data_IF_042372846735
#
_entry.id   IF_042372846735
#
_cell.length_a   1.000
_cell.length_b   1.000
_cell.length_c   1.000
_cell.angle_alpha   90.00
_cell.angle_beta   90.00
_cell.angle_gamma   90.00
#
_symmetry.space_group_name_H-M   'P 1'
#
loop_
_entity.id
_entity.type
_entity.pdbx_description
1 polymer ?
#
# COMPACT_ATOMS: atom_id res chain seq x y z
N UNK A 1 -26.35 -12.11 6.29
CA UNK A 1 -27.02 -11.87 7.74
C UNK A 1 -28.03 -11.92 7.82
N UNK A 2 -28.95 -10.68 7.79
CA UNK A 2 -30.66 -10.52 7.92
C UNK A 2 -31.29 -11.38 8.02
N UNK A 3 -31.02 -12.79 7.33
CA UNK A 3 -31.63 -14.03 7.06
C UNK A 3 -31.06 -14.94 8.30
N UNK A 4 -30.53 -14.73 8.68
CA UNK A 4 -29.95 -15.38 10.01
C UNK A 4 -30.66 -15.21 11.47
N UNK A 5 -30.61 -13.60 11.39
CA UNK A 5 -30.97 -12.86 12.98
C UNK A 5 -32.68 -13.18 12.99
N UNK A 6 -33.48 -13.09 11.48
CA UNK A 6 -35.17 -13.33 11.11
C UNK A 6 -34.92 -14.83 11.56
N UNK A 7 -33.89 -16.04 11.65
CA UNK A 7 -34.49 -17.39 12.10
C UNK A 7 -33.88 -17.55 13.56
N UNK A 8 -32.95 -16.97 14.18
CA UNK A 8 -32.39 -17.17 15.50
C UNK A 8 -33.10 -16.45 16.75
N UNK A 9 -33.94 -15.43 15.88
CA UNK A 9 -33.91 -13.86 17.28
C UNK A 9 -35.42 -13.69 17.40
N UNK A 10 -36.58 -14.50 16.95
CA UNK A 10 -37.81 -14.33 16.40
C UNK A 10 -38.44 -14.05 17.80
N UNK A 11 -38.05 -14.43 19.13
CA UNK A 11 -38.41 -13.58 20.09
C UNK A 11 -37.84 -11.95 20.77
N UNK A 12 -37.14 -11.83 19.92
CA UNK A 12 -36.84 -10.44 20.47
C UNK A 12 -37.72 -9.39 19.98
N UNK A 13 -37.85 -7.85 20.99
CA UNK A 13 -38.37 -7.19 20.66
C UNK A 13 -38.35 -6.38 19.16
N UNK A 14 -39.01 -5.99 18.72
CA UNK A 14 -39.11 -5.13 17.25
C UNK A 14 -38.37 -3.80 17.36
N UNK A 15 -37.96 -3.23 18.63
CA UNK A 15 -37.11 -2.11 18.99
C UNK A 15 -35.56 -2.82 18.90
N UNK A 16 -35.54 -4.26 19.54
CA UNK A 16 -34.18 -4.52 18.89
C UNK A 16 -33.83 -5.06 17.59
N UNK A 17 -34.67 -5.32 17.13
CA UNK A 17 -34.66 -5.73 15.11
C UNK A 17 -33.88 -4.54 14.59
N UNK A 18 -34.76 -3.70 15.55
CA UNK A 18 -34.32 -2.15 14.44
C UNK A 18 -33.17 -1.69 15.19
N UNK A 19 -32.23 -1.58 16.27
CA UNK A 19 -31.32 -1.36 16.51
C UNK A 19 -30.12 -2.40 15.72
N UNK A 20 -30.30 -3.54 15.55
CA UNK A 20 -30.06 -4.19 15.12
C UNK A 20 -29.52 -3.40 13.36
N UNK A 21 -30.07 -3.64 12.87
CA UNK A 21 -30.86 -2.98 11.27
C UNK A 21 -29.93 -1.18 11.10
N UNK A 22 -29.71 -0.62 12.24
CA UNK A 22 -29.77 0.63 12.16
C UNK A 22 -27.87 0.15 12.46
N UNK A 23 -27.21 -0.39 13.36
CA UNK A 23 -25.56 -0.77 13.26
C UNK A 23 -25.37 -0.98 11.91
N UNK A 24 -26.01 -2.09 11.54
CA UNK A 24 -25.65 -2.54 10.12
C UNK A 24 -25.64 -1.40 8.84
N UNK A 25 -26.93 -0.40 9.32
CA UNK A 25 -26.73 0.62 7.71
C UNK A 25 -25.83 1.53 8.20
N UNK A 26 -25.17 1.83 9.79
CA UNK A 26 -24.11 3.03 10.12
C UNK A 26 -22.73 2.13 9.48
N UNK A 27 -22.43 1.36 9.77
CA UNK A 27 -21.40 0.26 9.18
C UNK A 27 -20.99 0.47 7.69
N UNK A 28 -22.20 0.11 6.70
CA UNK A 28 -22.50 -0.02 5.56
C UNK A 28 -22.03 1.65 4.91
N UNK A 29 -22.59 2.85 5.93
CA UNK A 29 -22.48 4.12 5.28
C UNK A 29 -21.10 4.63 5.58
N UNK A 30 -20.16 4.16 6.45
CA UNK A 30 -18.95 4.29 6.96
C UNK A 30 -18.43 3.72 6.31
N UNK A 31 -18.11 2.49 5.58
CA UNK A 31 -17.55 2.19 4.65
C UNK A 31 -17.57 2.69 3.06
N UNK A 32 -18.67 2.59 2.88
CA UNK A 32 -19.09 3.89 1.47
C UNK A 32 -17.92 5.29 1.70
N UNK A 33 -18.41 5.44 2.74
CA UNK A 33 -17.89 6.98 3.24
C UNK A 33 -15.93 7.38 3.09
N UNK A 34 -15.49 5.83 3.84
CA UNK A 34 -14.49 5.66 3.84
C UNK A 34 -13.78 5.23 2.46
N UNK A 35 -13.89 4.61 1.60
CA UNK A 35 -13.99 4.05 0.30
C UNK A 35 -14.08 5.48 -0.83
N UNK A 36 -14.98 6.33 -0.37
CA UNK A 36 -14.55 7.37 -1.21
C UNK A 36 -13.90 8.44 -1.18
N UNK A 37 -13.72 8.36 0.45
CA UNK A 37 -13.01 9.56 0.90
C UNK A 37 -11.19 8.90 0.37
N UNK A 38 -10.72 7.77 -0.01
CA UNK A 38 -9.99 7.65 -0.05
C UNK A 38 -9.59 7.28 -1.47
N UNK A 39 -10.75 7.19 -2.27
CA UNK A 39 -10.71 7.71 -3.67
C UNK A 39 -10.72 9.40 -4.13
N UNK A 40 -10.65 10.33 -3.69
CA UNK A 40 -10.72 10.93 -3.78
C UNK A 40 -9.04 11.39 -3.55
N UNK A 41 -8.51 10.81 -2.59
CA UNK A 41 -7.00 11.05 -2.60
C UNK A 41 -6.46 10.45 -3.48
N UNK A 42 -6.50 9.25 -4.21
CA UNK A 42 -5.98 8.62 -4.82
C UNK A 42 -6.13 8.87 -6.34
N UNK A 43 -7.03 9.29 -6.54
CA UNK A 43 -7.75 10.58 -7.97
C UNK A 43 -6.30 11.97 -7.87
N UNK A 44 -5.58 12.27 -6.67
CA UNK A 44 -4.58 13.34 -6.79
C UNK A 44 -3.56 13.16 -7.33
N UNK A 45 -3.00 11.28 -7.54
CA UNK A 45 -2.15 10.51 -7.68
C UNK A 45 -1.61 10.77 -9.44
N UNK A 46 -2.69 11.43 -9.78
CA UNK A 46 -2.34 11.50 -11.78
C UNK A 46 -0.65 12.48 -11.92
N UNK A 47 -0.17 12.72 -11.08
CA UNK A 47 0.96 13.68 -11.42
C UNK A 47 1.88 11.89 -11.00
N UNK A 48 2.88 12.50 -12.20
CA UNK A 48 4.13 11.60 -12.42
C UNK A 48 4.70 11.38 -11.32
N UNK A 49 4.72 10.22 -10.43
CA UNK A 49 5.89 9.90 -9.59
C UNK A 49 7.07 9.31 -9.80
N UNK A 50 7.82 10.23 -8.46
CA UNK A 50 9.49 9.76 -8.64
C UNK A 50 9.33 8.01 -7.34
N UNK A 51 10.11 7.60 -8.01
CA UNK A 51 10.48 6.05 -6.99
C UNK A 51 11.62 5.98 -6.83
N UNK A 52 12.09 5.45 -5.66
CA UNK A 52 13.44 5.23 -5.44
C UNK A 52 13.35 4.02 -5.06
N UNK A 53 14.40 3.34 -5.75
CA UNK A 53 14.86 1.36 -5.69
C UNK A 53 15.86 1.37 -4.48
N UNK A 54 15.45 0.88 -3.73
CA UNK A 54 16.25 -0.36 -2.98
C UNK A 54 16.69 -1.54 -2.73
N UNK A 55 17.19 -2.00 -3.35
CA UNK A 55 17.77 -3.13 -3.68
C UNK A 55 19.13 -3.24 -4.19
N UNK A 56 19.52 -4.52 -4.66
CA UNK A 56 20.80 -4.85 -5.18
C UNK A 56 20.75 -4.42 -6.82
N UNK A 57 21.62 -3.42 -7.07
CA UNK A 57 22.40 -2.74 -8.33
C UNK A 57 21.58 -3.46 -9.49
N UNK A 58 22.15 -4.75 -9.99
CA UNK A 58 21.91 -5.53 -10.30
C UNK A 58 20.21 -5.88 -11.09
N UNK A 59 19.78 -5.66 -10.04
CA UNK A 59 17.89 -5.78 -10.10
C UNK A 59 17.71 -4.28 -10.98
N UNK A 60 18.11 -3.39 -10.84
CA UNK A 60 17.58 -2.49 -11.31
C UNK A 60 17.38 -2.00 -12.77
N UNK A 61 18.41 -2.29 -13.69
CA UNK A 61 17.53 -2.55 -15.22
C UNK A 61 16.01 -3.48 -15.56
N UNK A 62 15.73 -4.13 -14.53
CA UNK A 62 14.74 -4.92 -14.29
C UNK A 62 13.36 -4.49 -13.80
N UNK A 63 13.83 -3.38 -12.78
CA UNK A 63 13.03 -2.81 -12.36
C UNK A 63 12.51 -1.18 -12.94
N UNK A 64 13.53 -0.60 -13.68
CA UNK A 64 13.53 0.54 -14.91
C UNK A 64 12.34 0.07 -15.78
N UNK A 65 12.59 -1.52 -16.44
CA UNK A 65 11.64 -2.00 -17.27
C UNK A 65 10.36 -1.69 -16.86
N UNK A 66 10.03 -2.66 -15.39
CA UNK A 66 8.55 -3.00 -15.02
C UNK A 66 8.16 -1.48 -14.46
N UNK A 67 9.21 -0.65 -14.09
CA UNK A 67 8.48 0.93 -14.25
C UNK A 67 8.00 1.83 -15.31
N UNK A 68 8.95 1.33 -16.45
CA UNK A 68 8.46 1.57 -17.84
C UNK A 68 6.64 1.60 -18.05
N UNK A 69 6.20 0.33 -17.99
CA UNK A 69 5.17 -0.36 -18.08
C UNK A 69 4.04 0.09 -16.85
N UNK A 70 4.79 0.71 -15.75
CA UNK A 70 3.71 1.64 -14.51
C UNK A 70 3.05 2.64 -15.02
N UNK A 71 1.56 2.85 -14.51
CA UNK A 71 0.85 4.20 -15.08
C UNK A 71 0.99 5.09 -13.67
N UNK A 72 1.76 4.43 -13.01
CA UNK A 72 1.58 5.55 -11.69
C UNK A 72 3.18 6.03 -11.78
N UNK A 73 4.27 5.31 -11.64
CA UNK A 73 5.70 5.41 -12.17
C UNK A 73 5.98 5.99 -12.67
N UNK A 74 6.87 7.04 -13.02
CA UNK A 74 7.54 7.70 -13.83
C UNK A 74 9.11 7.80 -14.13
N UNK A 75 9.86 7.41 -12.78
CA UNK A 75 11.08 7.85 -13.11
C UNK A 75 11.47 7.19 -11.77
N UNK A 76 12.42 6.28 -11.82
CA UNK A 76 13.44 5.37 -10.50
C UNK A 76 14.85 5.87 -10.25
N UNK A 77 14.94 5.98 -9.37
CA UNK A 77 16.40 6.12 -9.04
C UNK A 77 16.72 4.77 -8.27
N UNK A 78 18.16 4.42 -8.38
CA UNK A 78 18.55 3.08 -7.09
C UNK A 78 19.87 4.17 -6.28
N UNK A 79 19.10 3.65 -5.10
CA UNK A 79 20.23 3.07 -4.10
C UNK A 79 20.53 1.80 -3.21
N UNK A 80 21.97 1.76 -3.40
CA UNK A 80 22.45 1.00 -2.74
C UNK A 80 22.64 0.30 -1.02
N UNK A 81 21.89 -1.11 -1.06
CA UNK A 81 21.95 -0.82 0.19
C UNK A 81 23.51 -1.59 0.71
N UNK A 82 23.53 -0.42 1.51
CA UNK A 82 24.25 -0.86 2.84
C UNK A 82 23.68 -1.53 3.90
N UNK A 83 24.97 -1.72 5.58
CA UNK A 83 24.44 -2.67 6.19
C UNK A 83 23.66 -2.07 7.24
N UNK A 84 23.28 -0.80 7.39
CA UNK A 84 22.41 0.22 8.39
C UNK A 84 21.77 0.27 7.06
N UNK A 85 21.47 0.62 5.90
CA UNK A 85 19.65 0.44 5.45
C UNK A 85 19.00 -1.06 5.60
N UNK A 86 19.95 -2.36 5.50
CA UNK A 86 19.43 -3.74 5.77
C UNK A 86 18.59 -3.62 6.83
N UNK A 87 20.06 -3.41 7.90
CA UNK A 87 19.22 -3.57 9.32
C UNK A 87 18.09 -2.55 9.81
N UNK A 88 18.19 -1.13 9.17
CA UNK A 88 17.05 0.36 9.97
C UNK A 88 16.28 0.32 8.70
N UNK A 89 15.86 0.28 7.80
CA UNK A 89 15.59 0.64 6.43
C UNK A 89 16.39 1.84 6.38
N UNK A 90 15.32 2.71 5.44
CA UNK A 90 16.15 3.93 4.31
C UNK A 90 15.85 5.27 5.30
N UNK A 91 15.73 6.34 5.95
CA UNK A 91 16.28 7.16 6.78
C UNK A 91 15.30 8.63 6.02
N UNK A 92 14.16 8.90 6.37
CA UNK A 92 13.46 10.19 6.01
C UNK A 92 14.27 11.16 4.97
N UNK A 93 15.54 11.62 5.58
CA UNK A 93 15.89 12.51 4.75
C UNK A 93 16.51 12.13 3.64
N UNK A 94 16.82 11.11 3.34
CA UNK A 94 17.35 10.14 1.88
C UNK A 94 16.12 10.34 0.93
N UNK A 95 14.84 10.17 1.30
CA UNK A 95 13.53 9.66 0.83
C UNK A 95 12.57 10.92 0.40
N UNK A 96 13.07 12.06 1.01
CA UNK A 96 11.85 13.29 1.00
C UNK A 96 11.95 13.71 -0.45
N UNK A 97 12.83 13.51 -0.80
CA UNK A 97 12.47 14.07 -2.77
C UNK A 97 11.74 13.19 -3.48
N UNK A 98 11.41 11.85 -2.91
CA UNK A 98 10.26 11.00 -3.53
C UNK A 98 9.07 10.63 -3.37
N UNK A 99 7.93 10.19 -3.71
CA UNK A 99 6.85 9.79 -3.70
C UNK A 99 6.68 8.17 -3.09
N UNK A 100 7.09 7.34 -4.06
CA UNK A 100 7.63 6.14 -3.71
C UNK A 100 8.74 5.34 -3.22
N UNK A 101 8.60 4.42 -2.64
CA UNK A 101 10.20 3.64 -2.16
C UNK A 101 9.69 2.59 -2.46
N UNK A 102 10.59 1.73 -3.21
CA UNK A 102 10.63 0.42 -3.91
C UNK A 102 11.43 -0.39 -2.93
N UNK A 103 10.79 -1.52 -2.58
CA UNK A 103 12.43 -2.70 -1.67
C UNK A 103 12.26 -3.84 -2.15
N UNK A 104 13.65 -4.40 -3.01
CA UNK A 104 13.94 -5.37 -3.23
C UNK A 104 13.45 -6.26 -2.26
N UNK A 105 12.80 -7.37 -2.61
CA UNK A 105 12.70 -8.18 -1.39
C UNK A 105 13.12 -9.24 -1.19
N UNK A 106 14.35 -9.60 -1.82
CA UNK A 106 15.17 -10.41 -1.37
C UNK A 106 16.59 -9.65 -0.71
N UNK A 107 16.89 -8.38 -0.79
CA UNK A 107 17.66 -7.50 0.12
C UNK A 107 17.15 -6.74 1.22
N UNK A 108 16.22 -6.98 1.48
CA UNK A 108 15.64 -5.94 3.21
C UNK A 108 14.17 -6.63 2.81
N UNK A 109 14.59 -7.48 5.01
CA UNK A 109 13.72 -8.32 5.46
C UNK A 109 12.11 -7.72 5.68
N UNK A 110 10.83 -8.08 5.35
CA UNK A 110 9.90 -7.66 5.77
C UNK A 110 9.32 -6.96 7.29
N UNK A 111 10.62 -7.57 8.06
CA UNK A 111 10.20 -7.05 9.21
C UNK A 111 10.66 -4.87 9.06
N UNK A 112 11.93 -4.75 8.86
CA UNK A 112 12.47 -3.98 8.47
C UNK A 112 12.04 -2.81 7.38
N UNK A 113 11.07 -3.54 6.55
CA UNK A 113 9.97 -2.74 5.40
C UNK A 113 8.88 -2.06 6.16
N UNK A 114 8.14 -2.96 7.37
CA UNK A 114 6.95 -2.54 7.96
C UNK A 114 7.34 -1.59 9.15
N UNK A 115 8.65 -1.73 9.81
CA UNK A 115 9.39 -0.73 10.84
C UNK A 115 9.58 0.57 10.16
N UNK A 116 9.99 0.42 8.27
CA UNK A 116 10.15 1.88 8.09
C UNK A 116 8.58 2.77 7.65
N UNK A 117 8.00 1.77 6.81
CA UNK A 117 6.49 1.89 6.84
C UNK A 117 6.08 2.88 8.15
N UNK A 118 6.17 2.36 8.98
CA UNK A 118 5.74 2.79 10.41
C UNK A 118 6.14 4.28 11.01
N UNK A 119 7.55 4.12 10.18
CA UNK A 119 8.60 5.61 10.37
C UNK A 119 7.93 6.67 9.58
N UNK A 120 7.92 5.92 8.31
CA UNK A 120 6.94 7.16 7.14
C UNK A 120 5.53 7.32 7.12
N UNK A 121 4.70 6.66 8.00
CA UNK A 121 3.51 6.83 7.51
C UNK A 121 2.98 8.61 7.68
N UNK A 122 3.40 9.42 8.54
CA UNK A 122 3.52 10.95 8.56
C UNK A 122 3.66 11.49 6.90
N UNK A 123 4.12 10.88 6.34
CA UNK A 123 5.03 11.63 4.92
C UNK A 123 4.37 11.75 3.86
N UNK A 124 3.39 10.27 3.60
CA UNK A 124 2.44 10.44 2.59
C UNK A 124 3.30 9.33 1.43
N UNK A 125 4.31 8.58 1.61
CA UNK A 125 5.65 8.36 0.71
C UNK A 125 4.99 7.13 0.59
N UNK A 126 4.37 6.35 -0.46
CA UNK A 126 3.96 5.15 -0.54
C UNK A 126 5.38 4.04 -0.87
N UNK A 127 4.52 2.28 0.16
CA UNK A 127 5.51 1.53 -0.22
C UNK A 127 4.47 0.78 -1.81
N UNK A 128 5.92 0.44 -2.33
CA UNK A 128 6.01 -0.90 -3.44
C UNK A 128 7.23 -1.88 -2.84
N UNK A 129 7.25 -2.78 -3.54
CA UNK A 129 7.86 -3.90 -3.84
C UNK A 129 7.85 -4.65 -4.78
N UNK A 130 9.50 -5.08 -5.16
CA UNK A 130 9.66 -5.85 -6.07
C UNK A 130 10.35 -7.39 -6.08
N UNK A 131 9.76 -8.01 -6.21
CA UNK A 131 9.98 -9.48 -6.15
C UNK A 131 10.59 -10.12 -7.61
N UNK A 132 12.24 -10.41 -7.57
CA UNK A 132 12.77 -11.00 -8.33
C UNK A 132 12.18 -12.06 -9.01
N UNK A 133 12.03 -13.25 -8.37
CA UNK A 133 11.90 -14.76 -8.62
C UNK A 133 10.03 -14.54 -9.18
N UNK A 134 9.22 -13.94 -9.06
CA UNK A 134 8.05 -13.32 -10.22
C UNK A 134 8.35 -12.73 -11.42
N UNK A 135 9.07 -11.68 -11.35
CA UNK A 135 9.19 -10.23 -12.08
C UNK A 135 8.82 -9.48 -11.96
N UNK A 136 7.73 -9.87 -10.63
CA UNK A 136 7.00 -8.73 -9.92
C UNK A 136 7.26 -7.47 -9.44
N UNK A 137 6.87 -6.13 -9.62
CA UNK A 137 6.58 -4.64 -9.00
C UNK A 137 4.99 -4.62 -8.71
N UNK A 138 5.06 -4.40 -7.16
CA UNK A 138 3.64 -4.52 -6.57
C UNK A 138 3.67 -3.07 -6.05
N UNK A 139 2.63 -2.30 -5.99
CA UNK A 139 2.50 -1.31 -5.41
C UNK A 139 0.91 -0.91 -4.83
N UNK A 140 0.43 -0.05 -3.93
CA UNK A 140 -0.90 -0.08 -3.58
C UNK A 140 -1.88 0.00 -4.41
N UNK A 141 -1.66 0.57 -5.95
CA UNK A 141 -2.57 1.15 -6.81
C UNK A 141 -2.28 0.24 -8.17
N UNK A 142 -1.14 -0.60 -8.25
CA UNK A 142 -0.69 -1.57 -9.30
C UNK A 142 -0.03 -2.66 -9.02
N UNK A 143 -0.24 -3.71 -10.09
CA UNK A 143 0.87 -5.03 -10.05
C UNK A 143 1.58 -4.82 -11.54
N UNK A 144 2.50 -4.73 -11.60
CA UNK A 144 3.11 -4.56 -12.83
C UNK A 144 4.07 -6.22 -12.78
N UNK A 145 4.05 -6.67 -14.04
CA UNK A 145 4.86 -7.83 -14.39
C UNK A 145 5.72 -7.62 -15.69
N UNK A 146 6.11 -8.44 -15.82
CA UNK A 146 7.45 -8.25 -16.93
C UNK A 146 6.92 -8.60 -18.12
#
# INVERSE_FOLDING_TARGET
>A
MTIFFTKHYRHYSRFFTFLVKMVVGIQKISTYIKNNLFKKDISGLKQKTKALFVGNPSDFETVCSLVSKSKTISAVDCMEIDADIALKGVSYSKIKDYDVLIYGTDSVSYNVMLDNMYSLDSHKTLLATYNKDMGTLITELEVVVL
#
